data_IF_926993930592
#
_entry.id   IF_926993930592
#
_cell.length_a   1.000
_cell.length_b   1.000
_cell.length_c   1.000
_cell.angle_alpha   90.00
_cell.angle_beta   90.00
_cell.angle_gamma   90.00
#
_symmetry.space_group_name_H-M   'P 1'
#
loop_
_entity.id
_entity.type
_entity.pdbx_description
1 polymer ?
#
# COMPACT_ATOMS: atom_id res chain seq x y z
N UNK A 1 0.75 -3.04 -42.40
CA UNK A 1 -0.08 -2.49 -40.60
C UNK A 1 1.12 -2.80 -39.60
N UNK A 2 1.21 -2.15 -38.71
CA UNK A 2 2.27 -2.36 -37.92
C UNK A 2 1.65 -3.01 -36.60
N UNK A 3 -0.02 -3.49 -36.97
CA UNK A 3 -0.72 -3.79 -35.66
C UNK A 3 -1.57 -4.97 -36.36
N UNK A 4 -1.36 -5.80 -37.57
CA UNK A 4 -2.49 -6.64 -37.56
C UNK A 4 -2.40 -7.57 -36.96
N UNK A 5 -3.21 -8.77 -36.18
CA UNK A 5 -3.53 -9.91 -35.65
C UNK A 5 -2.10 -10.94 -36.17
N UNK A 6 -1.53 -11.97 -35.18
CA UNK A 6 -1.03 -12.91 -36.05
C UNK A 6 -1.76 -14.09 -35.72
N UNK A 7 -3.09 -14.40 -35.58
CA UNK A 7 -4.00 -15.32 -35.68
C UNK A 7 -5.60 -14.75 -35.45
N UNK A 8 -6.58 -15.10 -36.48
CA UNK A 8 -7.93 -14.66 -36.13
C UNK A 8 -8.51 -15.87 -36.17
N UNK A 9 -9.38 -16.05 -34.89
CA UNK A 9 -10.49 -16.82 -34.65
C UNK A 9 -12.10 -16.73 -35.26
N UNK A 10 -11.72 -17.48 -36.29
CA UNK A 10 -13.04 -17.45 -36.72
C UNK A 10 -14.39 -18.37 -36.43
N UNK A 11 -15.10 -17.92 -35.76
CA UNK A 11 -16.10 -18.69 -34.91
C UNK A 11 -17.22 -19.01 -35.73
N UNK A 12 -17.31 -20.54 -35.68
CA UNK A 12 -18.37 -21.73 -36.77
C UNK A 12 -19.60 -21.59 -35.42
N UNK A 13 -20.72 -21.59 -35.56
CA UNK A 13 -21.78 -21.52 -34.04
C UNK A 13 -22.09 -23.54 -33.98
N UNK A 14 -21.80 -24.29 -34.80
CA UNK A 14 -21.83 -25.22 -34.71
C UNK A 14 -20.50 -26.45 -35.51
N UNK A 15 -20.55 -27.18 -34.69
CA UNK A 15 -19.05 -28.40 -35.37
C UNK A 15 -20.04 -28.86 -36.48
N UNK A 16 -21.31 -29.27 -36.72
CA UNK A 16 -21.83 -29.98 -37.54
C UNK A 16 -21.43 -29.12 -39.21
N UNK A 17 -21.71 -27.63 -38.71
CA UNK A 17 -21.16 -26.69 -39.95
C UNK A 17 -19.84 -27.02 -40.44
N UNK A 18 -18.86 -26.78 -39.69
CA UNK A 18 -17.58 -27.37 -40.30
C UNK A 18 -17.35 -28.63 -40.55
N UNK A 19 -17.86 -29.73 -40.21
CA UNK A 19 -17.50 -31.11 -40.68
C UNK A 19 -18.41 -30.91 -42.32
N UNK A 20 -19.15 -30.47 -42.45
CA UNK A 20 -19.78 -30.43 -43.73
C UNK A 20 -19.42 -29.40 -44.91
N UNK A 21 -18.28 -28.56 -44.00
CA UNK A 21 -17.77 -27.63 -44.75
C UNK A 21 -16.53 -28.41 -45.41
N UNK A 22 -15.62 -28.92 -44.76
CA UNK A 22 -15.12 -29.59 -45.11
C UNK A 22 -15.07 -30.85 -45.91
N UNK A 23 -16.02 -31.58 -45.50
CA UNK A 23 -16.54 -32.65 -46.71
C UNK A 23 -17.06 -31.79 -48.26
N UNK A 24 -17.48 -31.12 -48.31
CA UNK A 24 -17.55 -30.61 -49.41
C UNK A 24 -16.15 -29.73 -50.36
N UNK A 25 -15.34 -28.56 -49.09
CA UNK A 25 -14.24 -28.23 -49.72
C UNK A 25 -13.03 -28.97 -48.82
N UNK A 26 -11.81 -29.98 -48.79
CA UNK A 26 -10.83 -30.80 -47.78
C UNK A 26 -9.63 -29.58 -48.21
N UNK A 27 -10.09 -28.82 -48.60
CA UNK A 27 -8.64 -27.86 -49.07
C UNK A 27 -9.24 -26.55 -48.15
N UNK A 28 -10.28 -26.31 -47.64
CA UNK A 28 -10.37 -25.30 -46.94
C UNK A 28 -9.89 -24.98 -45.53
N UNK A 29 -9.24 -26.05 -44.84
CA UNK A 29 -8.48 -26.02 -43.58
C UNK A 29 -7.09 -25.37 -43.80
N UNK A 30 -6.59 -25.89 -45.06
CA UNK A 30 -5.06 -25.28 -45.07
C UNK A 30 -5.40 -24.07 -45.78
N UNK A 31 -6.25 -23.82 -46.34
CA UNK A 31 -6.70 -22.12 -47.33
C UNK A 31 -6.85 -21.77 -45.72
N UNK A 32 -7.40 -21.59 -44.63
CA UNK A 32 -7.94 -20.65 -43.87
C UNK A 32 -6.58 -20.45 -42.80
N UNK A 33 -5.93 -21.48 -42.65
CA UNK A 33 -4.29 -21.53 -42.12
C UNK A 33 -3.43 -20.41 -42.65
N UNK A 34 -3.39 -20.74 -44.38
CA UNK A 34 -2.69 -20.08 -44.68
C UNK A 34 -3.06 -18.65 -44.90
N UNK A 35 -4.23 -17.98 -44.20
CA UNK A 35 -4.39 -16.77 -44.03
C UNK A 35 -4.48 -16.51 -42.61
N UNK A 36 -3.84 -16.92 -41.89
CA UNK A 36 -3.80 -17.13 -40.29
C UNK A 36 -4.94 -16.69 -39.63
N UNK A 37 -6.07 -18.03 -40.42
CA UNK A 37 -7.18 -17.67 -39.81
C UNK A 37 -7.71 -19.21 -39.17
N UNK A 38 -8.12 -19.20 -37.81
CA UNK A 38 -8.39 -20.83 -37.19
C UNK A 38 -9.80 -20.86 -37.16
N UNK A 39 -10.91 -21.75 -37.78
CA UNK A 39 -11.68 -22.19 -37.71
C UNK A 39 -11.81 -23.08 -36.63
N UNK A 40 -13.12 -21.86 -35.90
CA UNK A 40 -13.62 -22.50 -34.69
C UNK A 40 -14.93 -22.59 -33.93
N UNK A 41 -15.36 -24.26 -33.68
CA UNK A 41 -16.27 -23.79 -33.01
C UNK A 41 -17.05 -23.58 -31.75
N UNK A 42 -17.90 -23.78 -30.93
CA UNK A 42 -17.82 -23.45 -29.43
C UNK A 42 -16.68 -23.91 -28.12
N UNK A 43 -16.87 -25.66 -28.69
CA UNK A 43 -15.47 -26.34 -27.88
C UNK A 43 -14.37 -25.92 -28.26
N UNK A 44 -13.58 -25.76 -29.39
CA UNK A 44 -12.62 -25.68 -30.20
C UNK A 44 -12.16 -24.04 -29.44
N UNK A 45 -12.81 -22.84 -30.17
CA UNK A 45 -12.99 -21.74 -29.33
C UNK A 45 -12.68 -21.62 -27.34
N UNK A 46 -13.25 -22.51 -27.03
CA UNK A 46 -12.94 -22.84 -25.36
C UNK A 46 -11.56 -23.21 -25.14
N UNK A 47 -10.97 -24.06 -25.72
CA UNK A 47 -10.29 -24.62 -25.73
C UNK A 47 -8.82 -23.68 -25.79
N UNK A 48 -8.51 -23.13 -26.91
CA UNK A 48 -8.17 -22.05 -27.19
C UNK A 48 -7.72 -21.04 -26.37
N UNK A 49 -8.88 -20.31 -25.46
CA UNK A 49 -9.05 -19.72 -24.96
C UNK A 49 -8.33 -20.22 -23.26
N UNK A 50 -9.03 -21.76 -23.14
CA UNK A 50 -8.37 -22.43 -21.95
C UNK A 50 -7.22 -22.34 -21.79
N UNK A 51 -6.25 -22.94 -22.80
CA UNK A 51 -5.32 -22.67 -23.26
C UNK A 51 -3.97 -21.72 -22.91
N UNK A 52 -4.59 -20.57 -23.24
CA UNK A 52 -3.88 -19.15 -23.28
C UNK A 52 -4.15 -18.53 -22.06
N UNK A 53 -5.23 -18.72 -21.07
CA UNK A 53 -5.39 -18.46 -19.92
C UNK A 53 -4.32 -19.18 -18.89
N UNK A 54 -4.28 -20.39 -19.13
CA UNK A 54 -3.40 -21.36 -18.59
C UNK A 54 -1.73 -21.15 -18.93
N UNK A 55 -1.71 -20.48 -20.04
CA UNK A 55 -0.24 -20.17 -20.14
C UNK A 55 -0.12 -18.83 -19.57
N UNK A 56 -0.76 -17.95 -19.58
CA UNK A 56 -0.60 -16.63 -18.88
C UNK A 56 -0.18 -16.86 -17.56
N UNK A 57 -1.45 -17.79 -16.72
CA UNK A 57 -1.42 -18.51 -15.66
C UNK A 57 0.44 -18.60 -14.63
N UNK A 58 1.00 -19.65 -15.94
CA UNK A 58 1.89 -20.36 -15.95
C UNK A 58 3.45 -19.03 -16.25
N UNK A 59 3.53 -18.09 -16.86
CA UNK A 59 4.24 -16.99 -16.74
C UNK A 59 4.05 -16.09 -15.74
N UNK A 60 3.10 -15.87 -15.06
CA UNK A 60 2.93 -15.21 -14.09
C UNK A 60 3.50 -16.05 -12.49
N UNK A 61 3.65 -17.27 -12.63
CA UNK A 61 3.32 -17.75 -11.41
C UNK A 61 4.86 -18.20 -10.51
N UNK A 62 6.26 -17.47 -11.06
CA UNK A 62 7.47 -18.18 -10.67
C UNK A 62 8.30 -17.31 -10.14
N UNK A 63 8.11 -15.78 -10.80
CA UNK A 63 9.76 -14.74 -10.79
C UNK A 63 9.03 -13.59 -9.86
N UNK A 64 8.29 -13.12 -10.44
CA UNK A 64 7.41 -11.74 -9.74
C UNK A 64 7.03 -12.28 -8.28
N UNK A 65 5.75 -12.93 -8.03
CA UNK A 65 5.85 -13.43 -6.87
C UNK A 65 6.83 -13.61 -5.41
N UNK A 66 7.77 -14.49 -5.86
CA UNK A 66 8.60 -14.62 -5.17
C UNK A 66 9.38 -13.42 -4.71
N UNK A 67 9.76 -11.82 -5.78
CA UNK A 67 10.47 -10.78 -5.73
C UNK A 67 9.57 -10.00 -5.08
N UNK A 68 8.15 -10.28 -5.05
CA UNK A 68 6.88 -9.64 -4.24
C UNK A 68 6.97 -10.24 -3.06
N UNK A 69 6.99 -10.99 -2.67
CA UNK A 69 6.90 -11.54 -1.27
C UNK A 69 8.16 -11.02 -0.27
N UNK A 70 9.48 -11.23 -0.99
CA UNK A 70 10.91 -10.99 -1.02
C UNK A 70 10.53 -9.15 -0.42
N UNK A 71 10.10 -8.44 -0.88
CA UNK A 71 10.06 -7.04 -1.06
C UNK A 71 8.67 -6.71 -0.13
N UNK A 72 7.71 -7.30 0.16
CA UNK A 72 6.71 -7.17 1.55
C UNK A 72 7.42 -7.69 2.63
N UNK A 73 8.44 -8.79 2.80
CA UNK A 73 9.15 -9.11 3.69
C UNK A 73 10.01 -8.23 4.86
N UNK A 74 10.67 -7.61 3.56
CA UNK A 74 11.53 -6.57 3.33
C UNK A 74 11.10 -5.12 4.39
N UNK A 75 10.05 -5.23 3.68
CA UNK A 75 9.19 -3.81 4.10
C UNK A 75 8.56 -3.81 5.50
N UNK A 76 8.11 -5.23 6.02
CA UNK A 76 7.51 -5.49 7.04
C UNK A 76 8.43 -5.27 8.35
N UNK A 77 9.73 -5.89 8.14
CA UNK A 77 11.30 -5.96 8.93
C UNK A 77 11.05 -4.35 9.12
N UNK A 78 11.09 -3.62 8.39
CA UNK A 78 11.67 -2.11 8.86
C UNK A 78 10.61 -1.22 9.15
N UNK A 79 9.41 -2.05 8.84
CA UNK A 79 8.36 -0.69 9.69
C UNK A 79 8.33 -1.23 10.90
N UNK A 80 8.64 -2.52 11.39
CA UNK A 80 9.07 -3.73 13.21
C UNK A 80 9.77 -2.74 13.46
N UNK A 81 11.13 -2.11 12.86
CA UNK A 81 12.34 -1.66 12.97
C UNK A 81 11.82 0.00 13.99
N UNK A 82 11.63 0.79 12.88
CA UNK A 82 10.82 1.81 12.45
C UNK A 82 9.59 2.19 14.34
N UNK A 83 9.03 1.04 14.58
CA UNK A 83 8.40 1.16 15.36
C UNK A 83 8.83 1.52 16.66
N UNK A 84 9.92 0.76 17.04
CA UNK A 84 10.78 0.93 18.01
C UNK A 84 11.40 2.41 18.11
N UNK A 85 11.74 2.63 17.27
CA UNK A 85 12.86 4.35 17.27
C UNK A 85 10.69 5.47 17.79
N UNK A 86 9.84 5.48 16.96
CA UNK A 86 8.56 5.52 17.16
C UNK A 86 8.17 5.73 18.78
N UNK A 87 8.15 4.58 18.98
CA UNK A 87 8.12 4.72 20.84
C UNK A 87 9.33 4.96 21.69
N UNK A 88 10.89 4.89 21.11
CA UNK A 88 11.21 5.67 21.93
C UNK A 88 11.36 7.02 21.71
N UNK A 89 11.19 7.82 20.62
CA UNK A 89 10.68 9.38 20.42
C UNK A 89 9.52 9.91 21.23
N UNK A 90 8.42 9.08 21.57
CA UNK A 90 7.65 9.43 21.90
C UNK A 90 7.20 9.87 23.41
N UNK A 91 8.46 8.58 24.21
CA UNK A 91 8.86 8.86 25.59
C UNK A 91 9.36 9.98 25.46
N UNK A 92 10.36 10.40 24.45
CA UNK A 92 11.30 11.72 24.96
C UNK A 92 10.57 12.52 24.16
N UNK A 93 10.06 12.93 23.58
CA UNK A 93 8.99 14.29 23.53
C UNK A 93 7.63 14.19 25.02
N UNK A 94 7.34 13.50 25.45
CA UNK A 94 6.47 13.38 27.25
C UNK A 94 7.10 13.15 27.89
N UNK A 95 8.66 12.63 28.32
CA UNK A 95 9.20 13.70 29.20
C UNK A 95 9.84 14.63 29.38
N UNK A 96 9.66 15.36 27.71
CA UNK A 96 9.85 17.13 27.51
C UNK A 96 8.77 17.60 27.79
N UNK A 97 8.20 17.47 27.55
CA UNK A 97 6.45 18.44 28.18
C UNK A 97 6.52 18.41 29.27
N UNK A 98 6.67 16.80 30.25
CA UNK A 98 6.95 17.32 31.27
C UNK A 98 7.58 17.83 32.21
N UNK A 99 9.29 17.93 31.89
CA UNK A 99 10.15 19.04 32.42
C UNK A 99 9.74 20.37 32.04
N UNK A 100 9.06 20.41 30.81
CA UNK A 100 8.81 22.00 30.50
C UNK A 100 7.70 22.74 31.71
N UNK A 101 6.43 21.77 31.75
CA UNK A 101 5.31 21.90 32.88
C UNK A 101 6.08 22.13 34.18
N UNK A 102 6.97 21.15 34.34
CA UNK A 102 7.09 21.21 36.12
C UNK A 102 8.06 22.51 36.36
N UNK A 103 8.99 22.87 35.06
CA UNK A 103 9.54 24.41 35.09
C UNK A 103 8.84 25.50 35.39
N UNK A 104 7.87 25.80 34.32
CA UNK A 104 6.45 26.58 33.83
C UNK A 104 5.71 26.94 35.68
N UNK A 105 5.34 25.89 36.00
CA UNK A 105 5.02 25.43 37.15
C UNK A 105 5.77 25.83 38.48
N UNK A 106 6.71 25.81 38.40
CA UNK A 106 8.16 26.43 39.29
C UNK A 106 8.18 28.17 39.20
N UNK A 107 8.36 28.25 38.01
CA UNK A 107 8.37 29.89 37.66
C UNK A 107 7.53 30.59 38.22
N UNK A 108 6.08 29.96 37.82
CA UNK A 108 4.94 30.54 38.84
C UNK A 108 4.42 30.74 40.18
N UNK A 109 5.15 29.63 40.60
CA UNK A 109 4.56 29.40 41.87
C UNK A 109 6.00 30.11 42.70
N UNK A 110 6.94 29.87 42.15
CA UNK A 110 7.76 30.71 42.94
C UNK A 110 8.99 32.31 42.95
N UNK A 111 9.28 32.50 41.35
CA UNK A 111 9.60 33.72 40.88
C UNK A 111 8.64 34.58 40.79
N UNK A 112 7.65 34.52 40.25
CA UNK A 112 6.54 35.34 39.61
C UNK A 112 5.91 36.10 41.34
N UNK A 113 5.82 35.74 42.23
CA UNK A 113 5.27 36.27 43.72
C UNK A 113 6.45 37.01 44.35
N UNK A 114 7.71 36.59 43.88
CA UNK A 114 8.93 37.55 44.21
C UNK A 114 9.15 38.92 43.42
N UNK A 115 9.11 38.46 42.06
CA UNK A 115 8.76 39.94 41.17
C UNK A 115 7.70 40.14 41.53
N UNK A 116 6.79 39.97 41.93
CA UNK A 116 5.55 40.95 42.24
C UNK A 116 6.04 41.56 43.88
N UNK A 117 6.55 40.99 44.65
CA UNK A 117 6.67 42.14 45.80
C UNK A 117 8.08 43.31 45.34
N UNK A 118 8.84 42.71 44.11
CA UNK A 118 9.70 43.59 44.46
C UNK A 118 9.11 44.85 43.27
N UNK A 119 8.17 44.71 42.23
CA UNK A 119 7.64 45.89 41.42
C UNK A 119 6.62 46.71 42.51
N UNK A 120 6.23 46.22 43.42
CA UNK A 120 5.17 46.64 44.64
C UNK A 120 6.22 47.33 45.20
N UNK A 121 7.71 47.36 45.41
CA UNK A 121 8.40 48.04 46.11
C UNK A 121 8.92 49.72 45.65
N UNK A 122 8.52 49.71 44.17
CA UNK A 122 9.22 51.11 43.55
C UNK A 122 9.81 50.54 41.81
N UNK A 123 10.26 49.18 41.77
CA UNK A 123 10.74 48.91 40.85
C UNK A 123 10.21 49.25 39.55
N UNK A 124 10.80 50.34 38.38
CA UNK A 124 9.87 50.86 36.98
C UNK A 124 9.39 49.50 35.86
N UNK A 125 10.16 47.97 36.72
CA UNK A 125 9.87 47.18 35.54
C UNK A 125 8.66 46.13 35.42
N UNK A 126 8.16 46.54 34.61
CA UNK A 126 6.68 45.46 34.10
C UNK A 126 6.96 44.37 34.19
N UNK A 127 6.43 43.52 34.45
CA UNK A 127 6.21 41.77 34.16
C UNK A 127 5.79 41.36 32.73
N UNK A 128 6.10 40.48 31.99
CA UNK A 128 5.06 40.04 30.97
C UNK A 128 4.17 39.46 31.35
N UNK A 129 3.55 39.92 30.14
CA UNK A 129 1.64 39.90 30.75
C UNK A 129 1.30 38.06 30.62
N UNK A 130 1.82 37.67 29.39
CA UNK A 130 1.44 36.09 29.04
C UNK A 130 2.50 35.02 28.28
N UNK A 131 2.72 33.53 29.04
CA UNK A 131 3.67 33.24 28.50
C UNK A 131 2.22 32.11 27.87
N UNK A 132 2.58 31.70 26.78
CA UNK A 132 2.24 30.59 25.80
C UNK A 132 2.46 29.47 25.97
N UNK A 133 1.52 28.69 27.22
CA UNK A 133 1.83 27.37 27.29
C UNK A 133 1.20 26.25 26.86
N UNK A 134 2.11 25.45 26.17
CA UNK A 134 2.07 24.33 25.39
C UNK A 134 1.17 22.87 26.20
N UNK A 135 0.15 23.12 25.84
CA UNK A 135 -1.00 22.31 26.61
C UNK A 135 -1.40 20.98 25.77
N UNK A 136 -0.50 21.02 24.91
CA UNK A 136 -0.16 19.66 24.09
C UNK A 136 0.48 18.52 24.70
N UNK A 137 -0.41 17.10 24.63
CA UNK A 137 0.15 16.29 24.89
C UNK A 137 0.78 15.05 23.33
N UNK A 138 1.74 14.54 23.63
CA UNK A 138 2.18 13.64 22.57
C UNK A 138 1.12 12.62 22.31
N UNK A 139 0.62 12.64 21.08
CA UNK A 139 -0.71 11.34 20.39
C UNK A 139 0.06 10.05 20.53
N UNK A 140 -0.85 9.17 21.35
CA UNK A 140 -0.21 7.94 21.03
C UNK A 140 -0.27 7.28 19.72
N UNK A 141 0.33 6.26 19.20
CA UNK A 141 0.09 5.60 18.15
C UNK A 141 -0.79 4.35 18.34
N UNK A 142 -2.17 4.46 17.62
CA UNK A 142 -3.47 3.68 18.29
C UNK A 142 -3.70 2.88 16.96
N UNK A 143 -2.79 2.21 16.36
CA UNK A 143 -2.74 1.74 15.15
C UNK A 143 -2.66 -0.01 15.85
N UNK A 144 -4.13 -0.88 15.61
CA UNK A 144 -4.74 -1.85 15.63
C UNK A 144 -3.82 -3.15 15.27
N UNK A 145 -2.88 -2.95 14.30
CA UNK A 145 -2.29 -3.48 13.91
C UNK A 145 -0.48 -4.05 14.25
N UNK A 146 -0.43 -2.71 15.73
CA UNK A 146 0.69 -2.81 16.17
C UNK A 146 0.94 -3.16 17.75
N UNK A 147 -0.55 -3.60 18.09
CA UNK A 147 -0.80 -4.07 19.76
C UNK A 147 -1.51 -5.21 19.70
N UNK A 148 -1.37 -6.28 18.40
CA UNK A 148 -1.31 -7.25 18.44
C UNK A 148 -0.24 -7.85 19.46
N UNK A 149 -0.64 -7.58 20.40
CA UNK A 149 0.18 -9.10 21.32
C UNK A 149 -0.47 -10.27 20.91
N UNK A 150 0.60 -11.56 20.07
CA UNK A 150 0.45 -12.35 20.12
C UNK A 150 -0.15 -13.32 20.97
N UNK A 151 -1.31 -13.82 20.09
CA UNK A 151 -1.88 -14.98 20.75
C UNK A 151 -1.09 -16.52 20.70
N UNK A 152 -0.46 -16.55 21.44
CA UNK A 152 0.25 -18.31 21.60
C UNK A 152 -0.97 -19.23 21.65
#
# INVERSE_FOLDING_TARGET
>A
LAASPELVICFIPSEALISSAIEADPSLMDYAFSKKVALASPVTLWSVLKTVAFSWQQDVLTEDAAKLFDVGRELLQRLGAMSKHLDTLGRSITSTVKGYNSFVGSLESRVFPSARKLSGLGSESELPEHFEVIDMVPRELQAPELNEEKED
#
